data_IF_957516066327
#
_entry.id   IF_957516066327
#
_cell.length_a   1.000
_cell.length_b   1.000
_cell.length_c   1.000
_cell.angle_alpha   90.00
_cell.angle_beta   90.00
_cell.angle_gamma   90.00
#
_symmetry.space_group_name_H-M   'P 1'
#
loop_
_entity.id
_entity.type
_entity.pdbx_description
1 polymer ?
#
# COMPACT_ATOMS: atom_id res chain seq x y z
N UNK A 1 0.14 5.97 10.92
CA UNK A 1 1.47 5.05 10.72
C UNK A 1 0.99 3.83 11.47
N UNK A 2 1.30 2.75 11.09
CA UNK A 2 0.26 1.60 12.18
C UNK A 2 1.84 0.51 11.95
N UNK A 3 2.48 0.29 12.88
CA UNK A 3 3.24 -0.43 12.75
C UNK A 3 2.83 -2.33 13.19
N UNK A 4 3.59 -3.29 12.50
CA UNK A 4 2.37 -4.74 12.44
C UNK A 4 4.08 -5.48 13.08
N UNK A 5 3.82 -6.64 14.31
CA UNK A 5 4.89 -6.77 14.82
C UNK A 5 4.56 -8.42 15.00
N UNK A 6 5.55 -9.83 15.30
CA UNK A 6 5.11 -10.82 14.91
C UNK A 6 6.50 -11.05 16.16
N UNK A 7 6.17 -11.53 17.31
CA UNK A 7 7.15 -12.21 18.24
C UNK A 7 8.20 -10.85 18.88
N UNK A 8 7.56 -9.74 18.77
CA UNK A 8 8.11 -8.31 19.49
C UNK A 8 8.90 -7.76 18.45
N UNK A 9 9.01 -8.86 17.08
CA UNK A 9 9.89 -8.23 15.82
C UNK A 9 8.89 -7.46 15.22
N UNK A 10 9.61 -6.09 14.48
CA UNK A 10 8.63 -5.75 13.44
C UNK A 10 8.42 -6.61 12.83
N UNK A 11 7.50 -6.64 11.57
CA UNK A 11 6.88 -7.01 10.21
C UNK A 11 6.81 -6.36 9.22
N UNK A 12 6.33 -5.51 9.78
CA UNK A 12 5.65 -4.29 8.29
C UNK A 12 5.31 -3.12 9.15
N UNK A 13 5.49 -1.88 8.57
CA UNK A 13 4.50 -0.63 8.14
C UNK A 13 3.46 -0.91 7.50
N UNK A 14 2.17 0.02 7.73
CA UNK A 14 1.35 0.25 7.03
C UNK A 14 0.65 1.54 7.31
N UNK A 15 0.47 2.61 6.17
CA UNK A 15 -0.05 3.82 6.13
C UNK A 15 -1.04 3.80 5.57
N UNK A 16 -1.93 4.65 6.43
CA UNK A 16 -3.49 4.91 5.78
C UNK A 16 -3.51 6.48 5.18
N UNK A 17 -3.52 7.19 3.90
CA UNK A 17 -3.26 8.51 3.83
C UNK A 17 -4.75 8.79 2.90
N UNK A 18 -5.58 10.07 3.14
CA UNK A 18 -6.52 10.59 2.53
C UNK A 18 -6.12 11.52 1.90
N UNK A 19 -6.11 11.84 0.65
CA UNK A 19 -5.71 12.96 0.38
C UNK A 19 -6.80 13.62 -0.85
N UNK A 20 -6.69 14.73 -1.74
CA UNK A 20 -7.62 15.55 -2.97
C UNK A 20 -7.13 14.92 -3.95
N UNK A 21 -5.54 14.85 -4.06
CA UNK A 21 -5.20 14.66 -5.72
C UNK A 21 -4.85 13.10 -6.05
N UNK A 22 -5.42 12.33 -7.09
CA UNK A 22 -5.08 11.30 -7.62
C UNK A 22 -3.44 10.93 -7.94
N UNK A 23 -2.77 10.31 -7.27
CA UNK A 23 -1.84 9.84 -7.40
C UNK A 23 -1.16 8.70 -8.09
N UNK A 24 -0.05 8.53 -8.47
CA UNK A 24 0.77 7.22 -9.59
C UNK A 24 1.11 6.29 -8.59
N UNK A 25 0.58 5.56 -8.21
CA UNK A 25 1.42 4.09 -7.26
C UNK A 25 2.84 3.97 -7.52
N UNK A 26 3.36 4.14 -8.92
CA UNK A 26 4.26 3.56 -9.76
C UNK A 26 5.27 4.34 -9.08
N UNK A 27 5.10 5.87 -9.59
CA UNK A 27 5.52 6.96 -9.00
C UNK A 27 6.16 7.12 -7.93
N UNK A 28 5.06 6.94 -6.97
CA UNK A 28 5.55 6.68 -5.31
C UNK A 28 6.51 5.57 -4.99
N UNK A 29 6.26 4.92 -5.82
CA UNK A 29 6.94 3.24 -5.27
C UNK A 29 8.62 3.56 -6.02
N UNK A 30 8.77 4.12 -6.88
CA UNK A 30 9.98 4.55 -7.68
C UNK A 30 11.00 4.17 -6.08
N UNK A 31 12.34 3.41 -6.47
CA UNK A 31 12.99 3.50 -5.54
C UNK A 31 13.65 4.79 -5.15
N UNK A 32 13.84 5.73 -5.99
CA UNK A 32 14.36 6.93 -5.81
C UNK A 32 13.56 8.07 -4.87
N UNK A 33 12.17 7.15 -4.10
CA UNK A 33 11.23 8.26 -3.86
C UNK A 33 11.36 7.87 -2.22
N UNK A 34 11.31 9.36 -1.63
CA UNK A 34 11.85 9.13 -0.40
C UNK A 34 10.46 8.95 0.53
N UNK A 35 9.43 9.08 -0.09
CA UNK A 35 8.22 8.36 0.29
C UNK A 35 7.78 6.94 1.18
N UNK A 36 8.37 6.30 0.05
CA UNK A 36 7.84 4.28 0.08
C UNK A 36 9.26 4.34 -0.54
N UNK A 37 9.56 4.11 -2.12
CA UNK A 37 10.77 3.78 -2.45
C UNK A 37 10.99 1.92 -2.40
N UNK A 38 10.21 1.64 -3.18
CA UNK A 38 9.65 -0.38 -3.40
C UNK A 38 11.03 -0.48 -4.13
N UNK A 39 11.62 -2.00 -3.84
CA UNK A 39 12.20 -2.53 -4.41
C UNK A 39 11.78 -3.38 -5.91
N UNK A 40 12.50 -2.97 -7.31
CA UNK A 40 11.84 -3.25 -8.36
C UNK A 40 10.20 -3.22 -8.76
N UNK A 41 9.76 -2.26 -8.44
CA UNK A 41 8.17 -1.78 -8.44
C UNK A 41 7.53 -2.10 -10.17
N UNK A 42 6.19 -2.92 -9.89
CA UNK A 42 5.41 -2.89 -10.96
C UNK A 42 3.90 -3.02 -10.63
N UNK A 43 3.77 -2.56 -11.78
CA UNK A 43 2.15 -2.14 -11.78
C UNK A 43 1.26 -3.47 -11.20
N UNK A 44 0.39 -3.49 -10.08
CA UNK A 44 -0.40 -4.44 -9.71
C UNK A 44 -2.33 -4.46 -10.19
N UNK A 45 -2.79 -4.99 -10.16
CA UNK A 45 -3.85 -5.13 -10.17
C UNK A 45 -5.03 -5.56 -8.80
N UNK A 46 -5.01 -4.06 -8.61
CA UNK A 46 -5.89 -3.82 -7.07
C UNK A 46 -6.33 -2.45 -6.95
N UNK A 47 -7.99 -2.27 -6.60
CA UNK A 47 -8.41 -1.38 -5.91
C UNK A 47 -8.19 -0.46 -7.80
N UNK A 48 -8.27 1.21 -7.41
CA UNK A 48 -8.09 1.60 -9.05
C UNK A 48 -6.79 1.40 -9.33
N UNK A 49 -6.29 1.90 -9.03
CA UNK A 49 -4.50 1.27 -8.98
C UNK A 49 -3.56 1.34 -7.95
N UNK A 50 -2.03 0.06 -8.44
CA UNK A 50 -1.62 0.19 -7.48
C UNK A 50 -0.19 -0.66 -8.18
N UNK A 51 0.30 -0.20 -7.42
CA UNK A 51 2.48 -0.89 -7.63
C UNK A 51 2.55 -2.09 -5.96
N UNK A 52 3.45 -3.07 -6.76
CA UNK A 52 3.90 -3.80 -5.57
C UNK A 52 5.12 -4.27 -5.59
N UNK A 53 6.22 -4.00 -4.99
CA UNK A 53 7.76 -4.57 -5.24
C UNK A 53 8.00 -5.24 -4.39
N UNK A 54 9.23 -5.93 -4.14
CA UNK A 54 9.47 -7.30 -3.41
C UNK A 54 9.35 -6.93 -1.80
N UNK A 55 9.14 -5.70 -1.16
CA UNK A 55 9.65 -4.75 -0.48
C UNK A 55 8.33 -4.58 0.18
N UNK A 56 7.05 -4.13 -0.41
CA UNK A 56 5.89 -3.38 -0.46
C UNK A 56 5.17 -3.38 -1.40
N UNK A 57 3.87 -2.67 -0.98
CA UNK A 57 3.31 -2.12 -1.78
C UNK A 57 2.50 -0.66 -1.97
N UNK A 58 1.71 -0.21 -3.03
CA UNK A 58 1.29 1.14 -2.51
C UNK A 58 -0.37 0.77 -3.25
N UNK A 59 -1.60 0.84 -3.03
CA UNK A 59 -3.00 1.01 -3.56
C UNK A 59 -3.21 2.37 -3.46
N UNK A 60 -4.41 2.74 -4.40
CA UNK A 60 -4.92 3.65 -4.48
C UNK A 60 -6.61 3.80 -4.57
N UNK A 61 -7.41 4.34 -4.20
CA UNK A 61 -8.61 4.41 -4.62
C UNK A 61 -9.58 5.92 -4.70
N UNK A 62 -10.21 5.91 -5.38
CA UNK A 62 -11.37 7.14 -5.38
C UNK A 62 -12.40 6.82 -3.76
N UNK A 63 -12.57 7.53 -2.52
CA UNK A 63 -13.02 7.51 -2.01
C UNK A 63 -14.09 9.07 -1.35
N UNK A 64 -15.56 9.19 -1.75
CA UNK A 64 -16.28 10.14 -1.51
C UNK A 64 -16.41 10.34 -0.31
N UNK A 65 -15.66 11.48 -0.27
CA UNK A 65 -15.69 12.13 1.51
C UNK A 65 -16.07 13.88 0.97
N UNK A 66 -16.46 14.66 1.84
CA UNK A 66 -16.77 15.97 1.56
C UNK A 66 -15.77 17.25 1.38
N UNK A 67 -14.26 16.73 1.62
CA UNK A 67 -12.82 17.08 1.08
C UNK A 67 -11.80 16.23 0.56
N UNK A 68 -12.36 14.76 0.93
CA UNK A 68 -10.99 14.00 0.45
C UNK A 68 -11.72 12.88 -1.04
N UNK A 69 -11.08 12.98 -1.65
CA UNK A 69 -11.75 12.26 -2.88
C UNK A 69 -10.59 11.03 -3.11
N UNK A 70 -9.40 10.92 -2.39
CA UNK A 70 -8.40 9.55 -2.57
C UNK A 70 -8.48 8.82 -1.26
N UNK A 71 -8.29 7.54 -1.05
CA UNK A 71 -7.45 6.96 0.35
C UNK A 71 -6.34 6.22 -0.75
N UNK A 72 -5.42 5.93 -0.24
CA UNK A 72 -4.32 5.46 -0.07
C UNK A 72 -3.39 4.41 0.84
N UNK A 73 -3.59 3.13 0.61
CA UNK A 73 -3.06 2.68 1.82
C UNK A 73 -1.37 1.70 1.16
N UNK A 74 -0.37 2.36 2.39
CA UNK A 74 0.68 1.87 1.53
C UNK A 74 0.97 0.96 2.81
N UNK A 75 1.91 -0.01 2.42
CA UNK A 75 2.63 -1.26 3.11
C UNK A 75 4.03 -1.21 3.03
N UNK A 76 4.89 -1.36 3.94
CA UNK A 76 6.46 -1.64 3.73
C UNK A 76 6.70 -2.27 4.69
N UNK A 77 7.87 -3.38 4.03
CA UNK A 77 7.98 -4.87 5.38
C UNK A 77 9.58 -3.82 5.93
N UNK A 78 9.42 -4.09 7.30
CA UNK A 78 10.63 -3.75 7.83
C UNK A 78 12.17 -4.19 8.08
N UNK A 79 11.88 -5.04 6.80
CA UNK A 79 13.55 -5.70 7.20
C UNK A 79 14.60 -5.26 5.69
N UNK A 80 15.56 -5.17 5.51
CA UNK A 80 16.09 -4.66 4.19
C UNK A 80 16.69 -6.24 3.71
N UNK A 81 16.10 -7.19 3.60
CA UNK A 81 16.75 -7.86 2.91
C UNK A 81 15.63 -8.54 1.98
N UNK A 82 16.58 -8.76 0.41
CA UNK A 82 15.78 -9.41 -0.85
C UNK A 82 15.40 -10.62 -0.22
N UNK A 83 14.60 -11.05 0.06
CA UNK A 83 13.49 -12.64 0.08
C UNK A 83 12.87 -12.73 -0.35
N UNK A 84 13.44 -14.24 -1.65
CA UNK A 84 11.91 -14.15 -2.90
C UNK A 84 10.42 -14.76 -2.03
N UNK A 85 9.89 -14.93 -2.90
CA UNK A 85 8.25 -14.98 -2.76
C UNK A 85 7.44 -13.47 -1.87
N UNK A 86 8.35 -13.00 -1.21
CA UNK A 86 7.60 -12.09 -0.25
C UNK A 86 6.44 -11.14 -1.15
N UNK A 87 6.78 -10.52 -2.60
CA UNK A 87 6.08 -10.38 -3.50
C UNK A 87 4.80 -10.70 -3.51
N UNK A 88 4.48 -12.48 -3.57
CA UNK A 88 3.51 -13.12 -3.98
C UNK A 88 2.86 -13.12 -2.30
N UNK A 89 3.19 -13.18 -1.57
CA UNK A 89 2.75 -12.73 -0.19
C UNK A 89 2.02 -11.41 0.16
N UNK A 90 2.81 -10.75 -0.18
CA UNK A 90 2.39 -9.15 0.06
C UNK A 90 1.22 -8.53 -0.92
N UNK A 91 0.70 -9.25 -2.06
CA UNK A 91 0.28 -9.40 -2.97
C UNK A 91 -1.36 -10.28 -2.56
N UNK A 92 -1.13 -11.13 -2.07
CA UNK A 92 -1.84 -11.62 -0.93
C UNK A 92 -2.71 -11.12 0.33
N UNK A 93 -1.55 -10.24 1.33
CA UNK A 93 -2.08 -9.23 2.37
C UNK A 93 -3.09 -8.50 1.48
N UNK A 94 -2.55 -7.59 0.75
CA UNK A 94 -3.27 -6.49 -0.19
C UNK A 94 -4.00 -6.46 -0.41
N UNK A 95 -4.66 -7.98 -1.17
CA UNK A 95 -5.89 -8.20 -1.73
C UNK A 95 -6.93 -8.63 -0.54
N UNK A 96 -6.58 -8.78 0.42
CA UNK A 96 -7.24 -9.18 1.61
C UNK A 96 -7.57 -7.83 2.48
N UNK A 97 -6.56 -7.02 2.74
CA UNK A 97 -6.44 -5.53 3.41
C UNK A 97 -7.04 -4.71 3.60
N UNK A 98 -6.81 -4.35 1.80
CA UNK A 98 -7.66 -3.24 1.09
C UNK A 98 -8.86 -3.39 1.13
N UNK A 99 -9.57 -4.02 0.61
CA UNK A 99 -10.87 -4.07 0.80
C UNK A 99 -11.71 -4.24 1.94
N UNK A 100 -10.99 -4.58 3.10
CA UNK A 100 -11.46 -4.78 4.43
C UNK A 100 -10.72 -3.32 5.09
N UNK A 101 -10.27 -2.35 4.87
CA UNK A 101 -9.67 -1.03 5.16
C UNK A 101 -10.66 -0.38 4.57
N UNK A 102 -10.79 -0.41 3.39
CA UNK A 102 -12.15 0.53 2.88
C UNK A 102 -13.16 0.81 3.21
N UNK A 103 -14.41 -0.81 3.81
CA UNK A 103 -15.04 -0.84 4.58
C UNK A 103 -15.54 -0.68 5.56
N UNK A 104 -14.25 -0.33 6.32
CA UNK A 104 -14.02 -0.32 7.72
C UNK A 104 -14.15 1.64 7.99
N UNK A 105 -13.41 2.04 6.93
CA UNK A 105 -13.20 3.67 6.84
C UNK A 105 -14.18 4.39 6.32
N UNK A 106 -15.46 3.74 5.78
CA UNK A 106 -16.78 4.15 4.84
C UNK A 106 -16.16 4.34 3.31
N UNK A 107 -14.58 4.04 2.62
CA UNK A 107 -15.10 4.11 1.73
C UNK A 107 -15.50 2.93 0.65
N UNK A 108 -16.70 3.73 0.18
CA UNK A 108 -17.09 2.62 -0.69
C UNK A 108 -16.45 2.91 -2.34
N UNK A 109 -16.00 2.16 -3.02
CA UNK A 109 -15.93 2.34 -4.29
C UNK A 109 -16.97 2.31 -5.02
N UNK A 110 -17.00 3.53 -6.01
CA UNK A 110 -18.27 3.51 -7.02
C UNK A 110 -18.74 2.25 -7.80
#
# INVERSE_FOLDING_TARGET
>A
MCTVSVDRSEAFDVTLTWHPDSIDPLKYASPNNSVTGLWDPERMKLADRAAIGDDGAIATTRCQGDQIEYFTLTLKLAHDRKVPHLKSDINTFMRAYMPATMKTVGCTHP
#
